data_IF_803860069991
#
_entry.id   IF_803860069991
#
_cell.length_a   1.000
_cell.length_b   1.000
_cell.length_c   1.000
_cell.angle_alpha   90.00
_cell.angle_beta   90.00
_cell.angle_gamma   90.00
#
_symmetry.space_group_name_H-M   'P 1'
#
loop_
_entity.id
_entity.type
_entity.pdbx_description
1 polymer ?
#
# COMPACT_ATOMS: atom_id res chain seq x y z
N UNK A 1 -13.76 -11.61 4.10
CA UNK A 1 -13.23 -12.78 3.24
C UNK A 1 -12.13 -13.00 2.95
N UNK A 2 -11.00 -13.07 3.64
CA UNK A 2 -9.45 -13.75 3.20
C UNK A 2 -9.11 -14.75 4.54
N UNK A 3 -9.76 -14.40 5.54
CA UNK A 3 -9.46 -15.24 6.55
C UNK A 3 -10.49 -16.56 6.62
N UNK A 4 -11.41 -16.66 6.01
CA UNK A 4 -12.28 -17.73 5.92
C UNK A 4 -11.87 -18.64 4.91
N UNK A 5 -11.09 -18.26 4.24
CA UNK A 5 -10.45 -19.25 3.18
C UNK A 5 -8.88 -20.32 3.51
N UNK A 6 -8.07 -19.49 3.95
CA UNK A 6 -7.13 -20.27 4.92
C UNK A 6 -7.21 -21.36 5.79
N UNK A 7 -8.57 -21.03 6.59
CA UNK A 7 -8.90 -21.73 7.18
C UNK A 7 -9.90 -23.49 7.18
N UNK A 8 -10.43 -22.58 6.07
CA UNK A 8 -10.81 -24.13 5.22
C UNK A 8 -10.20 -24.64 4.49
N UNK A 9 -8.87 -23.97 3.70
CA UNK A 9 -8.07 -24.97 3.35
C UNK A 9 -6.96 -26.10 4.63
N UNK A 10 -6.98 -25.61 5.36
CA UNK A 10 -6.25 -25.84 6.80
C UNK A 10 -6.93 -27.05 7.02
N UNK A 11 -8.51 -26.82 7.41
CA UNK A 11 -9.12 -28.01 7.74
C UNK A 11 -9.36 -29.48 6.74
N UNK A 12 -9.71 -29.36 5.68
CA UNK A 12 -9.38 -30.20 4.29
C UNK A 12 -8.33 -31.10 4.86
N UNK A 13 -7.28 -30.30 4.95
CA UNK A 13 -6.20 -31.28 5.02
C UNK A 13 -6.06 -32.32 6.81
N UNK A 14 -6.58 -31.83 7.11
CA UNK A 14 -6.75 -32.67 8.35
C UNK A 14 -7.59 -33.88 8.85
N UNK A 15 -8.65 -33.56 7.09
CA UNK A 15 -9.82 -35.14 7.23
C UNK A 15 -9.04 -36.29 6.57
N UNK A 16 -8.17 -36.36 5.75
CA UNK A 16 -7.63 -38.12 4.82
C UNK A 16 -7.10 -38.56 5.24
N UNK A 17 -6.33 -38.12 6.90
CA UNK A 17 -4.78 -39.57 7.11
C UNK A 17 -5.81 -40.50 7.61
N UNK A 18 -6.77 -41.12 6.83
CA UNK A 18 -6.53 -42.54 7.72
C UNK A 18 -5.98 -43.47 6.37
N UNK A 19 -4.43 -44.02 6.79
CA UNK A 19 -3.96 -45.21 6.35
C UNK A 19 -3.47 -44.97 4.86
N UNK A 20 -2.57 -44.89 4.72
CA UNK A 20 -2.00 -45.07 3.45
C UNK A 20 -1.29 -43.93 2.93
N UNK A 21 -0.91 -42.78 3.00
CA UNK A 21 -0.34 -41.43 2.67
C UNK A 21 0.96 -40.80 3.53
N UNK A 22 2.08 -41.31 3.71
CA UNK A 22 3.46 -40.50 4.51
C UNK A 22 3.90 -40.35 3.59
N UNK A 23 4.47 -41.06 2.22
CA UNK A 23 5.64 -39.83 1.03
C UNK A 23 4.56 -38.99 0.57
N UNK A 24 3.23 -38.66 0.77
CA UNK A 24 2.11 -38.26 0.07
C UNK A 24 2.45 -36.87 1.28
N UNK A 25 2.30 -36.78 2.26
CA UNK A 25 2.29 -35.99 2.91
C UNK A 25 3.74 -34.69 3.17
N UNK A 26 5.19 -35.05 2.93
CA UNK A 26 5.66 -34.19 2.96
C UNK A 26 6.11 -33.81 1.18
N UNK A 27 6.00 -34.63 0.32
CA UNK A 27 5.48 -33.87 -1.13
C UNK A 27 4.20 -33.00 -1.11
N UNK A 28 3.24 -33.11 -0.37
CA UNK A 28 2.28 -31.88 -0.48
C UNK A 28 2.86 -30.67 0.00
N UNK A 29 3.58 -31.05 1.41
CA UNK A 29 3.66 -30.07 2.11
C UNK A 29 5.19 -29.28 0.92
N UNK A 30 5.66 -29.99 0.22
CA UNK A 30 6.97 -29.22 -0.78
C UNK A 30 5.86 -28.61 -1.88
N UNK A 31 5.04 -28.98 -2.69
CA UNK A 31 3.90 -28.28 -3.16
C UNK A 31 3.23 -27.17 -2.79
N UNK A 32 2.78 -27.56 -1.66
CA UNK A 32 2.04 -25.89 -0.87
C UNK A 32 3.46 -24.95 -0.69
N UNK A 33 4.42 -25.19 -0.53
CA UNK A 33 5.72 -24.38 -0.60
C UNK A 33 5.94 -23.71 -1.99
N UNK A 34 5.67 -24.67 -2.82
CA UNK A 34 6.48 -24.06 -4.33
C UNK A 34 5.05 -23.24 -4.72
N UNK A 35 3.66 -23.49 -4.88
CA UNK A 35 2.68 -22.91 -4.66
C UNK A 35 2.72 -21.40 -4.40
N UNK A 36 3.14 -21.36 -3.23
CA UNK A 36 3.10 -19.59 -2.25
C UNK A 36 4.56 -18.91 -2.71
N UNK A 37 5.60 -20.01 -3.09
CA UNK A 37 6.73 -19.17 -3.68
C UNK A 37 6.19 -18.55 -5.04
N UNK A 38 5.36 -19.39 -5.52
CA UNK A 38 4.72 -19.37 -7.13
C UNK A 38 3.85 -18.14 -7.23
N UNK A 39 2.66 -17.96 -5.89
CA UNK A 39 1.85 -16.95 -6.23
C UNK A 39 2.78 -15.92 -5.64
N UNK A 40 3.41 -15.30 -4.65
CA UNK A 40 4.46 -14.00 -4.33
C UNK A 40 5.20 -13.45 -5.89
N UNK A 41 5.35 -14.76 -6.74
CA UNK A 41 5.78 -14.22 -8.25
C UNK A 41 5.18 -13.75 -9.41
N UNK A 42 3.88 -14.13 -9.05
CA UNK A 42 2.39 -13.13 -9.80
C UNK A 42 1.97 -12.39 -9.12
N UNK A 43 2.43 -12.56 -7.62
CA UNK A 43 1.93 -11.12 -7.00
C UNK A 43 3.11 -9.70 -7.69
N UNK A 44 4.03 -10.11 -7.49
CA UNK A 44 5.30 -8.92 -7.84
C UNK A 44 4.92 -8.79 -9.07
N UNK A 45 4.87 -9.98 -10.27
CA UNK A 45 4.63 -9.60 -11.66
C UNK A 45 3.20 -8.83 -11.52
N UNK A 46 2.52 -8.83 -10.90
CA UNK A 46 1.21 -7.89 -10.83
C UNK A 46 1.96 -6.57 -10.52
N UNK A 47 2.12 -6.77 -9.55
CA UNK A 47 2.86 -5.19 -8.80
C UNK A 47 3.61 -4.21 -10.19
N UNK A 48 4.67 -5.10 -10.70
CA UNK A 48 5.62 -5.27 -11.68
C UNK A 48 4.45 -3.93 -12.76
N UNK A 49 3.29 -4.85 -13.06
CA UNK A 49 2.48 -4.57 -14.75
C UNK A 49 1.60 -3.10 -14.20
N UNK A 50 1.44 -3.52 -12.43
CA UNK A 50 0.66 -2.21 -12.42
C UNK A 50 1.45 -1.00 -12.14
N UNK A 51 2.90 -0.59 -12.06
CA UNK A 51 3.55 0.21 -12.01
C UNK A 51 3.56 0.77 -13.60
N UNK A 52 3.06 -0.23 -14.67
CA UNK A 52 3.34 -0.27 -15.86
C UNK A 52 2.08 0.79 -16.49
N UNK A 53 0.71 -0.01 -15.99
CA UNK A 53 -0.51 0.55 -15.78
C UNK A 53 -0.72 2.14 -15.42
N UNK A 54 0.12 2.52 -14.59
CA UNK A 54 -0.78 4.12 -13.96
C UNK A 54 0.36 4.72 -14.66
N UNK A 55 -1.00 5.29 -15.20
CA UNK A 55 -0.58 6.31 -16.84
C UNK A 55 -0.93 7.59 -16.36
N UNK A 56 -1.55 7.74 -14.96
CA UNK A 56 -1.83 9.39 -14.79
C UNK A 56 -1.96 9.62 -13.54
N UNK A 57 -1.53 10.90 -12.87
CA UNK A 57 -1.81 11.33 -11.71
C UNK A 57 -3.26 11.58 -11.44
N UNK A 58 -3.93 11.12 -10.38
CA UNK A 58 -5.50 10.95 -10.57
C UNK A 58 -6.11 12.63 -10.54
N UNK A 59 -5.31 13.22 -10.12
CA UNK A 59 -6.02 15.13 -9.79
C UNK A 59 -5.61 16.17 -11.17
N UNK A 60 -4.79 15.48 -12.38
CA UNK A 60 -4.14 16.11 -12.99
C UNK A 60 -5.31 17.18 -13.77
N UNK A 61 -6.34 16.14 -14.24
CA UNK A 61 -7.48 17.32 -14.50
C UNK A 61 -7.79 17.88 -13.52
N UNK A 62 -8.14 17.98 -11.82
CA UNK A 62 -8.22 18.43 -11.31
C UNK A 62 -7.74 19.57 -11.10
N UNK A 63 -6.28 20.00 -10.89
CA UNK A 63 -5.34 20.93 -11.25
C UNK A 63 -5.75 21.66 -11.66
N UNK A 64 -5.95 21.51 -13.17
CA UNK A 64 -6.34 22.21 -14.23
C UNK A 64 -7.62 23.25 -13.75
N UNK A 65 -9.02 22.62 -13.88
CA UNK A 65 -9.89 23.34 -12.80
C UNK A 65 -9.59 24.03 -12.02
N UNK A 66 -8.82 23.54 -10.90
CA UNK A 66 -8.37 24.92 -10.20
C UNK A 66 -7.85 25.83 -10.07
N UNK A 67 -7.00 25.97 -10.96
CA UNK A 67 -6.00 26.91 -11.46
C UNK A 67 -7.02 28.05 -12.14
N UNK A 68 -8.17 27.25 -13.13
CA UNK A 68 -9.28 27.92 -14.31
C UNK A 68 -9.54 28.82 -12.86
N UNK A 69 -10.55 28.03 -11.87
CA UNK A 69 -11.33 28.65 -10.74
C UNK A 69 -10.85 29.87 -10.46
N UNK A 70 -9.03 29.64 -10.17
CA UNK A 70 -8.40 30.62 -9.53
C UNK A 70 -8.26 32.06 -10.59
N UNK A 71 -7.85 31.42 -11.63
CA UNK A 71 -8.03 32.41 -12.55
C UNK A 71 -9.50 33.57 -12.64
N UNK A 72 -10.42 32.45 -12.67
CA UNK A 72 -11.83 33.26 -13.36
C UNK A 72 -12.33 34.20 -11.66
N UNK A 73 -12.06 33.75 -10.33
CA UNK A 73 -11.85 34.19 -9.42
C UNK A 73 -11.13 35.89 -9.25
N UNK A 74 -9.86 35.73 -10.01
CA UNK A 74 -8.75 36.97 -9.65
C UNK A 74 -9.54 37.85 -11.04
N UNK A 75 -10.40 37.21 -12.15
CA UNK A 75 -10.61 38.22 -12.96
C UNK A 75 -12.06 38.72 -13.20
N UNK A 76 -12.65 38.26 -12.09
CA UNK A 76 -13.97 38.76 -11.50
C UNK A 76 -13.95 39.92 -10.55
N UNK A 77 -13.06 39.59 -9.22
CA UNK A 77 -12.13 40.99 -8.43
C UNK A 77 -11.68 42.07 -9.30
N UNK A 78 -10.68 41.92 -10.62
CA UNK A 78 -10.76 42.93 -11.75
C UNK A 78 -11.56 43.55 -12.10
N UNK A 79 -12.91 42.90 -12.62
CA UNK A 79 -13.74 43.37 -13.28
C UNK A 79 -14.61 44.27 -12.69
N UNK A 80 -14.85 43.70 -10.79
CA UNK A 80 -15.91 44.71 -10.02
C UNK A 80 -14.68 45.79 -9.34
N UNK A 81 -13.19 46.17 -10.07
CA UNK A 81 -12.68 46.87 -9.65
C UNK A 81 -12.71 48.33 -10.67
N UNK A 82 -11.99 47.44 -12.03
CA UNK A 82 -12.65 48.67 -12.68
C UNK A 82 -14.14 48.71 -13.17
N UNK A 83 -14.81 48.63 -13.11
CA UNK A 83 -16.26 49.04 -12.87
C UNK A 83 -16.51 49.72 -11.91
N UNK A 84 -16.55 49.92 -11.11
CA UNK A 84 -16.30 50.69 -10.10
C UNK A 84 -15.51 52.19 -9.97
N UNK A 85 -13.89 51.62 -10.85
CA UNK A 85 -13.11 52.65 -11.05
C UNK A 85 -14.23 53.67 -12.25
N UNK A 86 -14.23 52.97 -13.22
CA UNK A 86 -15.26 53.72 -14.54
C UNK A 86 -16.62 54.47 -13.78
N UNK A 87 -17.21 53.75 -13.09
CA UNK A 87 -18.15 54.82 -12.28
C UNK A 87 -17.96 56.04 -11.61
N UNK A 88 -16.72 55.71 -10.81
CA UNK A 88 -16.27 56.93 -10.30
C UNK A 88 -15.31 58.02 -10.84
N UNK A 89 -14.57 57.89 -12.12
CA UNK A 89 -13.96 58.50 -12.66
C UNK A 89 -14.67 59.37 -13.63
N UNK A 90 -16.18 59.59 -13.59
CA UNK A 90 -16.87 60.19 -14.36
C UNK A 90 -17.24 61.75 -13.75
N UNK A 91 -16.53 61.50 -12.40
CA UNK A 91 -16.49 62.45 -11.78
C UNK A 91 -15.34 63.57 -11.68
N UNK A 92 -15.44 64.83 -11.88
CA UNK A 92 -14.09 65.46 -12.13
C UNK A 92 -12.81 65.74 -10.66
N UNK A 93 -13.47 65.07 -9.97
CA UNK A 93 -12.40 64.96 -8.94
C UNK A 93 -12.11 63.03 -8.61
N UNK A 94 -11.13 62.52 -9.13
CA UNK A 94 -11.02 61.66 -8.49
C UNK A 94 -10.22 61.20 -6.90
N UNK A 95 -11.03 61.30 -5.93
CA UNK A 95 -11.04 60.68 -4.64
C UNK A 95 -10.16 59.42 -4.33
N UNK A 96 -9.99 59.15 -2.87
CA UNK A 96 -9.20 58.12 -2.75
C UNK A 96 -9.94 56.67 -3.06
N UNK A 97 -10.99 56.78 -2.60
CA UNK A 97 -11.78 55.48 -3.68
C UNK A 97 -11.79 55.46 -4.93
N UNK A 98 -12.04 56.26 -5.74
CA UNK A 98 -11.51 56.56 -7.36
C UNK A 98 -10.07 55.68 -7.33
N UNK A 99 -8.70 55.90 -6.96
CA UNK A 99 -7.74 56.00 -7.07
C UNK A 99 -7.31 54.19 -6.11
N UNK A 100 -8.39 54.00 -5.22
CA UNK A 100 -7.93 52.44 -4.37
C UNK A 100 -9.03 51.76 -6.10
N UNK A 101 -9.88 52.11 -6.43
CA UNK A 101 -10.66 50.87 -7.84
C UNK A 101 -9.34 50.75 -8.54
N UNK A 102 -8.74 51.85 -9.07
CA UNK A 102 -7.91 51.76 -10.07
C UNK A 102 -6.46 50.76 -9.81
N UNK A 103 -6.34 51.07 -8.50
CA UNK A 103 -5.14 50.37 -8.57
C UNK A 103 -5.73 48.82 -8.06
N UNK A 104 -6.64 48.39 -7.82
CA UNK A 104 -7.22 47.24 -7.63
C UNK A 104 -7.41 46.73 -8.91
N UNK A 105 -7.71 47.06 -10.10
CA UNK A 105 -8.14 46.82 -11.12
C UNK A 105 -7.12 46.16 -11.77
N UNK A 106 -6.09 46.98 -11.26
CA UNK A 106 -4.41 47.07 -12.09
C UNK A 106 -3.77 45.50 -11.30
N UNK A 107 -3.77 45.96 -10.07
CA UNK A 107 -2.99 44.63 -9.45
C UNK A 107 -3.75 43.30 -9.21
N UNK A 108 -4.78 43.00 -8.98
CA UNK A 108 -5.29 42.09 -9.77
C UNK A 108 -5.75 41.12 -11.23
N UNK A 109 -5.49 42.25 -12.18
CA UNK A 109 -5.01 42.03 -13.40
C UNK A 109 -3.71 41.57 -13.23
N UNK A 110 -2.67 41.92 -12.98
CA UNK A 110 -1.34 41.67 -12.62
C UNK A 110 -1.11 40.45 -11.89
N UNK A 111 -2.06 39.68 -11.08
CA UNK A 111 -1.90 38.76 -10.63
C UNK A 111 -2.51 37.35 -11.73
N UNK A 112 -4.37 37.81 -12.11
CA UNK A 112 -4.51 36.83 -12.94
C UNK A 112 -3.36 36.59 -14.58
N UNK A 113 -3.21 37.46 -14.59
CA UNK A 113 -1.66 37.33 -15.84
C UNK A 113 -0.73 36.51 -15.83
N UNK A 114 -0.04 36.65 -14.30
CA UNK A 114 0.68 35.55 -13.80
C UNK A 114 -0.05 34.19 -13.62
N UNK A 115 -1.33 34.09 -13.26
CA UNK A 115 -1.64 32.50 -13.03
C UNK A 115 -2.16 32.48 -14.92
N UNK A 116 -2.31 33.11 -15.60
CA UNK A 116 -3.16 32.38 -16.80
C UNK A 116 -2.23 31.58 -17.73
N UNK A 117 -0.83 31.35 -17.53
CA UNK A 117 0.05 30.54 -18.27
C UNK A 117 -0.26 29.26 -17.86
N UNK A 118 -0.06 28.92 -16.13
CA UNK A 118 -0.02 27.77 -15.71
C UNK A 118 -1.52 27.11 -16.27
N UNK A 119 -2.35 27.44 -16.54
CA UNK A 119 -3.55 26.89 -17.21
C UNK A 119 -3.49 26.12 -18.11
N UNK A 120 -2.36 26.57 -19.64
CA UNK A 120 -2.16 26.20 -20.65
C UNK A 120 -0.98 25.27 -20.72
N UNK A 121 0.30 25.09 -19.38
CA UNK A 121 0.73 24.02 -19.18
C UNK A 121 0.44 23.12 -18.20
N UNK A 122 -0.57 23.71 -17.06
CA UNK A 122 -1.29 22.14 -16.56
C UNK A 122 -2.16 21.31 -17.53
N UNK A 123 -2.54 21.74 -18.31
CA UNK A 123 -3.38 21.28 -19.87
C UNK A 123 -2.60 20.53 -20.61
N UNK A 124 -1.60 20.90 -21.16
CA UNK A 124 -0.87 19.98 -21.81
C UNK A 124 0.39 18.85 -20.85
N UNK A 125 -0.41 18.83 -19.87
CA UNK A 125 0.89 17.84 -18.58
C UNK A 125 -0.81 16.70 -18.74
N UNK A 126 -2.05 16.55 -18.92
CA UNK A 126 -2.98 15.84 -19.24
C UNK A 126 -2.23 14.71 -20.21
N UNK A 127 -2.16 13.87 -19.93
CA UNK A 127 -1.85 12.36 -21.39
C UNK A 127 -2.51 11.50 -20.63
N UNK A 128 -3.35 10.84 -21.62
CA UNK A 128 -4.27 9.80 -21.59
C UNK A 128 -4.01 8.52 -21.48
N UNK A 129 -1.98 8.55 -21.79
CA UNK A 129 -1.44 7.40 -21.94
C UNK A 129 -0.01 7.42 -21.78
N UNK A 130 1.01 6.67 -21.87
CA UNK A 130 2.45 7.03 -21.89
C UNK A 130 3.00 8.05 -20.70
N UNK A 131 2.56 7.97 -19.68
CA UNK A 131 3.13 8.39 -18.76
C UNK A 131 3.97 7.45 -17.80
N UNK A 132 4.82 8.45 -16.90
CA UNK A 132 5.44 7.24 -15.90
C UNK A 132 4.82 7.58 -14.84
N UNK A 133 5.10 7.22 -13.42
CA UNK A 133 5.21 7.79 -12.06
C UNK A 133 5.96 8.47 -11.82
N UNK A 134 7.10 8.25 -11.97
CA UNK A 134 8.19 9.41 -11.90
C UNK A 134 7.57 10.83 -12.62
N UNK A 135 7.12 11.12 -13.63
CA UNK A 135 6.79 11.61 -14.10
C UNK A 135 5.73 12.79 -13.76
N UNK A 136 4.68 11.88 -13.54
CA UNK A 136 3.11 12.10 -12.45
C UNK A 136 3.77 12.55 -11.37
N UNK A 137 4.76 12.61 -10.73
CA UNK A 137 5.40 13.07 -9.30
C UNK A 137 5.56 14.43 -9.50
N UNK A 138 6.35 14.41 -10.64
CA UNK A 138 6.98 16.06 -10.92
C UNK A 138 5.60 16.86 -11.27
N UNK A 139 4.79 16.44 -11.56
CA UNK A 139 4.15 17.12 -12.30
C UNK A 139 3.43 17.98 -11.14
N UNK A 140 2.78 16.54 -10.09
CA UNK A 140 2.47 17.24 -8.63
C UNK A 140 2.87 18.48 -7.82
N UNK A 141 4.42 17.63 -7.77
CA UNK A 141 5.48 18.66 -7.01
C UNK A 141 5.66 20.38 -7.78
N UNK A 142 5.54 20.36 -9.34
CA UNK A 142 5.60 21.49 -10.07
C UNK A 142 4.26 22.51 -9.72
N UNK A 143 2.67 21.29 -9.83
CA UNK A 143 1.63 22.05 -9.31
C UNK A 143 1.68 23.04 -7.83
N UNK A 144 2.43 21.93 -6.73
CA UNK A 144 2.99 22.83 -5.77
C UNK A 144 3.62 23.98 -5.31
N UNK A 145 4.59 23.97 -6.41
CA UNK A 145 5.34 25.45 -6.92
C UNK A 145 4.93 26.22 -7.17
N UNK A 146 3.65 26.02 -7.98
CA UNK A 146 2.98 27.25 -8.77
C UNK A 146 2.00 27.67 -7.67
N UNK A 147 1.17 26.73 -6.97
CA UNK A 147 0.53 27.15 -5.92
C UNK A 147 0.68 27.87 -4.27
N UNK A 148 2.81 27.64 -4.31
CA UNK A 148 3.36 28.20 -3.11
C UNK A 148 3.48 29.95 -4.09
N UNK A 149 3.76 30.10 -5.26
CA UNK A 149 4.19 30.82 -5.71
C UNK A 149 2.64 32.11 -5.76
N UNK A 150 1.59 31.23 -6.09
CA UNK A 150 0.23 32.10 -6.34
C UNK A 150 0.32 32.54 -4.01
N UNK A 151 0.42 31.91 -3.29
CA UNK A 151 0.37 32.42 -2.01
C UNK A 151 1.29 33.48 -1.94
N UNK A 152 2.33 33.44 -2.47
CA UNK A 152 3.43 34.82 -2.41
C UNK A 152 3.07 35.99 -2.82
N UNK A 153 1.89 35.39 -4.11
CA UNK A 153 1.61 36.99 -4.27
C UNK A 153 0.34 37.23 -3.83
N UNK A 154 -0.41 36.30 -3.36
CA UNK A 154 -1.80 36.73 -2.81
C UNK A 154 -1.38 37.55 -1.26
N UNK A 155 -0.40 36.93 0.06
CA UNK A 155 0.28 37.66 0.52
C UNK A 155 0.72 39.12 0.50
N UNK A 156 1.19 39.13 -0.78
CA UNK A 156 1.38 40.74 -1.20
C UNK A 156 0.15 41.55 -1.59
N UNK A 157 -0.30 40.96 -1.74
CA UNK A 157 -1.81 41.72 -2.44
C UNK A 157 -2.50 41.93 -0.97
N UNK A 158 -2.43 41.05 -0.35
CA UNK A 158 -3.24 41.49 1.70
C UNK A 158 -2.25 42.33 1.91
N UNK A 159 -0.91 42.44 1.73
CA UNK A 159 -0.16 43.81 2.62
C UNK A 159 -0.47 44.80 1.46
N UNK A 160 -0.84 45.05 0.20
CA UNK A 160 -1.13 46.19 -0.61
C UNK A 160 -1.95 46.66 -0.40
N UNK A 161 -3.03 45.80 -0.25
CA UNK A 161 -4.59 46.41 0.17
C UNK A 161 -4.31 47.27 1.51
N UNK A 162 -3.94 46.58 2.92
CA UNK A 162 -3.96 46.83 3.92
C UNK A 162 -3.22 48.01 3.99
N UNK A 163 -2.02 48.23 3.35
CA UNK A 163 -1.33 49.22 3.87
C UNK A 163 -0.77 51.00 2.79
N UNK A 164 -1.68 49.97 1.61
CA UNK A 164 -1.08 51.04 -0.06
C UNK A 164 -2.85 52.13 -0.34
N UNK A 165 -3.42 51.39 0.05
CA UNK A 165 -5.23 51.84 -0.12
C UNK A 165 -5.76 52.47 0.98
N UNK A 166 -6.56 53.45 0.85
CA UNK A 166 -6.89 54.70 1.60
C UNK A 166 -8.54 54.10 2.62
N UNK A 167 -9.20 53.58 1.49
CA UNK A 167 -11.18 53.56 1.56
C UNK A 167 -11.00 51.98 3.17
N UNK A 168 -10.06 50.69 2.43
CA UNK A 168 -9.84 49.94 3.27
C UNK A 168 -10.90 48.55 2.94
N UNK A 169 -11.83 48.70 1.52
CA UNK A 169 -12.67 48.25 0.66
C UNK A 169 -12.57 47.11 0.12
N UNK A 170 -11.08 46.76 -0.01
CA UNK A 170 -10.61 45.61 -0.76
C UNK A 170 -10.26 44.77 0.04
N UNK A 171 -9.98 45.05 1.72
CA UNK A 171 -9.87 44.01 2.51
C UNK A 171 -10.34 42.79 2.64
N UNK A 172 -11.36 42.42 2.41
CA UNK A 172 -12.03 41.13 2.02
C UNK A 172 -11.99 40.49 1.13
N UNK A 173 -11.86 40.94 -0.57
CA UNK A 173 -11.47 40.53 -1.47
C UNK A 173 -9.75 40.00 -1.44
N UNK A 174 -8.53 40.46 -0.72
CA UNK A 174 -7.70 40.47 -0.22
C UNK A 174 -7.39 39.24 0.53
N UNK A 175 -8.42 39.10 1.79
CA UNK A 175 -8.32 38.07 2.45
C UNK A 175 -8.89 36.50 1.84
N UNK A 176 -10.32 37.19 1.11
CA UNK A 176 -10.57 35.56 -0.20
C UNK A 176 -9.46 34.70 -0.93
N UNK A 177 -8.25 35.93 -1.16
CA UNK A 177 -7.10 35.67 -2.48
C UNK A 177 -6.21 34.50 -1.72
N UNK A 178 -5.76 35.32 -0.60
CA UNK A 178 -5.35 34.36 0.55
C UNK A 178 -5.89 33.38 1.05
N UNK A 179 -7.06 33.44 1.68
CA UNK A 179 -7.19 32.34 1.90
C UNK A 179 -7.67 31.14 1.05
N UNK A 180 -7.84 31.54 -0.10
CA UNK A 180 -8.00 30.72 -1.54
C UNK A 180 -6.64 29.93 -1.77
N UNK A 181 -5.58 31.05 -1.71
CA UNK A 181 -4.31 30.26 -2.21
C UNK A 181 -3.62 29.29 -0.92
N UNK A 182 -3.93 29.50 0.36
CA UNK A 182 -3.40 28.69 1.64
C UNK A 182 -4.28 26.96 1.22
N UNK A 183 -5.63 27.23 0.57
CA UNK A 183 -6.27 26.36 0.44
C UNK A 183 -5.39 25.44 -0.88
N UNK A 184 -5.18 26.22 -1.65
CA UNK A 184 -4.69 25.87 -2.90
C UNK A 184 -3.24 24.93 -2.53
N UNK A 185 -2.27 25.52 -1.50
CA UNK A 185 -1.48 25.16 -1.06
C UNK A 185 -1.51 23.67 -0.34
N UNK A 186 -2.49 23.59 0.54
CA UNK A 186 -2.46 22.50 0.83
C UNK A 186 -2.86 21.57 0.21
N UNK A 187 -3.92 21.58 -0.69
CA UNK A 187 -4.52 20.65 -1.84
C UNK A 187 -3.17 19.98 -2.72
N UNK A 188 -2.30 20.79 -3.19
CA UNK A 188 -1.69 20.48 -3.82
C UNK A 188 -0.61 19.57 -3.32
N UNK A 189 0.01 20.24 -2.14
CA UNK A 189 1.07 19.04 -0.50
C UNK A 189 0.11 17.89 -0.52
N UNK A 190 -1.05 17.50 -0.47
CA UNK A 190 -1.90 16.22 -0.08
C UNK A 190 -2.04 15.77 -1.41
N UNK A 191 -1.81 16.18 -2.73
CA UNK A 191 -1.50 15.67 -3.67
C UNK A 191 -0.12 14.78 -4.03
N UNK A 192 0.76 15.87 -4.13
CA UNK A 192 2.21 15.28 -3.89
C UNK A 192 2.54 13.99 -3.18
N UNK A 193 1.87 14.32 -1.97
CA UNK A 193 1.59 13.07 -0.55
C UNK A 193 1.28 11.53 -1.20
N UNK A 194 -0.12 11.48 -1.82
CA UNK A 194 -0.49 10.66 -2.53
C UNK A 194 0.00 10.03 -3.78
N UNK A 195 0.74 11.47 -4.94
CA UNK A 195 1.83 10.55 -5.58
C UNK A 195 2.75 9.90 -5.40
N UNK A 196 3.30 10.53 -4.36
CA UNK A 196 4.35 9.32 -3.19
C UNK A 196 3.96 8.37 -2.90
N UNK A 197 3.10 8.23 -2.16
CA UNK A 197 2.56 7.00 -1.37
C UNK A 197 2.35 5.62 -2.69
N UNK A 198 1.70 6.66 -3.96
CA UNK A 198 1.42 5.55 -4.87
C UNK A 198 2.57 5.12 -5.49
N UNK A 199 3.56 5.51 -5.72
CA UNK A 199 4.87 5.11 -6.18
C UNK A 199 5.58 4.49 -5.44
N UNK A 200 5.54 4.71 -4.38
CA UNK A 200 6.31 4.00 -3.22
C UNK A 200 5.51 2.58 -2.95
N UNK A 201 4.09 2.16 -2.67
CA UNK A 201 3.56 0.91 -3.18
C UNK A 201 4.06 0.35 -4.07
N UNK A 202 4.17 0.75 -5.62
CA UNK A 202 4.58 0.22 -6.71
C UNK A 202 6.45 0.51 -7.37
N UNK A 203 7.13 0.63 -5.98
CA UNK A 203 8.57 0.74 -6.26
C UNK A 203 8.88 -0.44 -6.15
N UNK A 204 10.00 -1.01 -6.65
CA UNK A 204 10.73 -2.27 -7.21
C UNK A 204 11.54 -2.63 -5.37
N UNK A 205 11.79 -1.57 -4.68
CA UNK A 205 12.09 -2.23 -3.54
C UNK A 205 11.02 -2.82 -2.54
N UNK A 206 9.76 -2.06 -2.76
CA UNK A 206 9.22 -2.69 -1.75
C UNK A 206 7.58 -3.85 -2.39
N UNK A 207 8.16 -3.93 -3.38
CA UNK A 207 7.36 -5.41 -4.10
C UNK A 207 8.78 -6.71 -3.76
N UNK A 208 9.58 -6.13 -4.03
CA UNK A 208 11.30 -7.31 -4.01
C UNK A 208 10.76 -7.66 -2.46
N UNK A 209 10.68 -6.72 -1.28
CA UNK A 209 10.63 -6.87 0.53
C UNK A 209 9.13 -7.83 0.01
N UNK A 210 8.01 -7.27 -0.19
CA UNK A 210 7.08 -8.31 -0.27
C UNK A 210 7.16 -9.81 -0.77
N UNK A 211 7.49 -9.68 -1.51
CA UNK A 211 8.35 -11.00 -2.43
C UNK A 211 9.16 -11.98 -1.23
N UNK A 212 10.00 -11.36 -0.89
CA UNK A 212 11.39 -12.06 -0.14
C UNK A 212 10.29 -12.14 1.25
N UNK A 213 9.62 -12.18 2.00
CA UNK A 213 8.71 -12.20 3.09
C UNK A 213 8.08 -13.31 2.74
N UNK A 214 7.27 -13.67 1.54
CA UNK A 214 6.93 -14.91 1.49
C UNK A 214 7.55 -16.17 1.35
N UNK A 215 8.56 -15.75 0.55
CA UNK A 215 9.44 -16.61 0.22
C UNK A 215 9.68 -17.30 1.55
N UNK A 216 10.40 -16.01 2.66
CA UNK A 216 10.75 -16.92 3.68
C UNK A 216 9.28 -17.67 4.62
N UNK A 217 8.58 -16.52 4.32
CA UNK A 217 7.34 -17.68 4.94
C UNK A 217 6.83 -19.28 4.39
N UNK A 218 7.06 -19.38 3.01
CA UNK A 218 7.28 -20.45 1.91
C UNK A 218 8.32 -21.34 2.75
N UNK A 219 9.70 -20.86 3.34
CA UNK A 219 10.44 -21.53 3.64
C UNK A 219 10.08 -22.55 4.98
N UNK A 220 9.39 -21.25 5.29
CA UNK A 220 9.49 -21.66 6.98
C UNK A 220 8.17 -22.47 7.42
N UNK A 221 7.07 -22.30 6.63
CA UNK A 221 6.20 -24.12 6.43
C UNK A 221 6.69 -25.40 6.20
N UNK A 222 7.46 -24.83 5.12
CA UNK A 222 8.33 -26.49 4.40
C UNK A 222 9.34 -26.99 5.76
N UNK A 223 10.25 -26.25 6.66
CA UNK A 223 11.01 -26.46 7.69
C UNK A 223 10.11 -27.15 8.49
N UNK A 224 8.58 -26.66 9.36
CA UNK A 224 8.40 -26.72 9.85
C UNK A 224 7.23 -28.28 9.50
N UNK A 225 7.09 -28.71 8.54
CA UNK A 225 6.36 -29.74 7.90
C UNK A 225 7.60 -30.76 8.20
N UNK A 226 8.79 -30.50 7.40
CA UNK A 226 9.83 -31.23 7.82
C UNK A 226 9.77 -32.08 9.01
N UNK A 227 10.17 -31.07 10.20
CA UNK A 227 10.22 -31.71 11.66
C UNK A 227 9.26 -32.17 11.94
N UNK A 228 7.73 -32.23 11.77
CA UNK A 228 7.04 -32.85 11.96
C UNK A 228 7.04 -34.11 11.59
N UNK A 229 7.16 -34.53 10.28
CA UNK A 229 7.20 -35.67 9.54
C UNK A 229 8.42 -36.73 10.29
N UNK A 230 9.50 -36.34 10.66
CA UNK A 230 10.79 -36.88 10.92
C UNK A 230 10.66 -36.65 12.96
N UNK A 231 9.61 -36.24 13.61
CA UNK A 231 9.33 -36.38 14.54
C UNK A 231 8.35 -37.39 14.67
N UNK A 232 7.18 -37.96 13.69
CA UNK A 232 6.23 -38.95 13.32
C UNK A 232 6.91 -40.15 13.23
N UNK A 233 8.24 -40.16 12.20
CA UNK A 233 9.23 -41.22 12.18
C UNK A 233 9.51 -41.45 13.16
N UNK A 234 10.35 -40.76 13.93
CA UNK A 234 10.79 -41.43 14.81
C UNK A 234 10.23 -42.21 15.87
N UNK A 235 8.92 -41.60 15.89
CA UNK A 235 7.77 -42.66 17.09
C UNK A 235 7.23 -43.57 16.58
N UNK A 236 6.91 -43.28 15.40
CA UNK A 236 6.78 -44.79 14.87
C UNK A 236 7.79 -46.15 14.76
N UNK A 237 9.33 -45.51 14.71
CA UNK A 237 10.24 -46.41 15.00
C UNK A 237 10.39 -46.99 16.45
N UNK A 238 10.33 -46.37 16.83
CA UNK A 238 10.55 -46.49 18.70
C UNK A 238 8.82 -47.51 19.51
N UNK A 239 8.12 -46.90 18.32
CA UNK A 239 6.69 -48.23 18.67
C UNK A 239 7.02 -49.34 18.04
N UNK A 240 7.81 -49.80 17.00
CA UNK A 240 8.01 -50.80 16.47
C UNK A 240 9.21 -51.40 17.21
N UNK A 241 10.53 -50.77 17.34
CA UNK A 241 11.45 -51.33 18.75
C UNK A 241 10.65 -51.71 19.98
N UNK A 242 10.06 -51.52 20.61
CA UNK A 242 9.47 -51.87 21.30
C UNK A 242 8.00 -52.71 21.49
N UNK A 243 7.52 -52.74 20.20
CA UNK A 243 7.33 -54.30 19.62
C UNK A 243 7.58 -55.52 20.03
N UNK A 244 8.94 -54.76 18.90
CA UNK A 244 10.16 -56.09 18.81
C UNK A 244 10.92 -56.55 19.81
N UNK A 245 11.10 -55.48 21.25
CA UNK A 245 11.10 -55.96 22.74
C UNK A 245 10.40 -56.77 23.46
N UNK A 246 8.82 -56.40 23.11
CA UNK A 246 7.93 -56.99 23.78
C UNK A 246 7.92 -58.53 22.91
N UNK A 247 7.72 -58.86 21.65
CA UNK A 247 7.80 -60.10 21.14
C UNK A 247 9.54 -60.89 21.52
N UNK A 248 10.21 -60.69 22.14
CA UNK A 248 11.51 -61.28 22.50
C UNK A 248 11.17 -61.54 23.62
N UNK A 249 10.72 -60.32 24.87
CA UNK A 249 10.56 -61.02 26.01
C UNK A 249 9.49 -62.11 26.00
N UNK A 250 8.25 -62.22 25.09
CA UNK A 250 7.13 -63.48 25.22
C UNK A 250 7.87 -64.55 24.54
N UNK A 251 8.51 -64.06 23.96
CA UNK A 251 9.37 -65.51 23.40
C UNK A 251 10.68 -66.19 24.28
N UNK A 252 11.07 -65.41 25.08
CA UNK A 252 11.98 -65.42 26.32
C UNK A 252 10.85 -66.32 27.34
N UNK A 253 9.89 -66.19 27.92
CA UNK A 253 8.79 -66.39 28.88
C UNK A 253 8.61 -67.68 28.03
N UNK A 254 8.07 -67.88 26.98
CA UNK A 254 7.55 -68.97 26.49
C UNK A 254 8.93 -70.19 26.67
N UNK A 255 9.97 -70.20 25.77
CA UNK A 255 11.32 -70.90 26.41
C UNK A 255 11.28 -71.28 28.17
N UNK A 256 11.20 -70.36 28.40
CA UNK A 256 11.62 -70.35 30.12
C UNK A 256 10.12 -71.43 30.83
N UNK A 257 9.21 -71.03 30.08
CA UNK A 257 8.18 -72.25 30.43
C UNK A 257 7.96 -73.68 29.90
N UNK A 258 8.70 -73.22 28.60
CA UNK A 258 9.23 -74.87 28.18
C UNK A 258 10.12 -75.70 28.57
N UNK A 259 11.26 -75.29 28.83
CA UNK A 259 12.27 -75.57 29.77
C UNK A 259 11.61 -76.30 31.05
N UNK A 260 10.72 -75.34 31.87
CA UNK A 260 10.35 -76.03 32.96
C UNK A 260 9.40 -77.12 32.81
N UNK A 261 8.63 -77.20 31.83
CA UNK A 261 7.75 -78.39 31.21
C UNK A 261 8.69 -79.59 30.91
N UNK A 262 9.28 -79.37 30.61
CA UNK A 262 10.71 -80.35 29.80
C UNK A 262 11.31 -81.00 31.71
N UNK A 263 11.64 -80.37 32.38
CA UNK A 263 12.66 -80.40 33.55
C UNK A 263 11.30 -81.36 34.54
N UNK A 264 10.27 -80.70 34.65
CA UNK A 264 9.24 -81.80 35.15
C UNK A 264 8.32 -82.96 34.45
N UNK A 265 8.51 -82.85 33.45
CA UNK A 265 8.58 -84.12 32.95
C UNK A 265 9.60 -84.48 33.14
N UNK A 266 10.74 -84.78 32.56
CA UNK A 266 12.00 -85.40 33.43
C UNK A 266 11.94 -85.47 34.66
N UNK A 267 11.62 -85.35 35.60
CA UNK A 267 11.37 -85.69 37.25
C UNK A 267 10.23 -86.45 37.39
N UNK A 268 8.91 -86.37 36.60
CA UNK A 268 7.90 -87.31 36.32
C UNK A 268 8.64 -88.88 35.78
N UNK A 269 9.41 -88.75 34.97
CA UNK A 269 10.02 -89.70 34.36
C UNK A 269 10.53 -90.63 35.37
N UNK A 270 11.78 -89.95 35.79
CA UNK A 270 12.55 -90.52 36.77
C UNK A 270 11.51 -91.09 38.23
N UNK A 271 10.69 -90.56 38.19
CA UNK A 271 9.93 -91.06 39.78
C UNK A 271 9.03 -92.69 39.77
N UNK A 272 8.73 -92.28 37.85
CA UNK A 272 8.19 -93.81 37.99
C UNK A 272 8.61 -94.71 37.27
N UNK A 273 9.57 -94.42 36.77
CA UNK A 273 10.77 -95.24 36.10
C UNK A 273 12.33 -95.83 36.47
N UNK A 274 12.65 -94.55 37.66
CA UNK A 274 13.95 -94.39 38.07
C UNK A 274 13.87 -95.38 39.56
N UNK A 275 13.08 -96.18 39.87
CA UNK A 275 13.77 -96.58 41.48
C UNK A 275 12.86 -98.09 41.43
#
# INVERSE_FOLDING_TARGET
MNKLIIITIALMALSQATFGGEKNALEMAQEVAQQMKTEADKEYAKGVAKRNELHQWPDAADAVKRIQARYDMLELMRHNAQVAYDYYNWHIWCGDTCMDHKRAARHWQGFRDRTQPYIAIAKSHIKTSGTTIGTEVARAKKHLEWAKMEKRWADSMDYIVNNQYRTGEYIDEALITVRAANAEVAWADKSVMNALDVAYRVSDEVLREARRIKYYEADTYLRRQRAVHEAEQAAIEREIELKLEREKAIRGAEQAITDKENAFLQLMKDLLYGA
#
